data_IF_366903299629
#
_entry.id   IF_366903299629
#
_cell.length_a   1.000
_cell.length_b   1.000
_cell.length_c   1.000
_cell.angle_alpha   90.00
_cell.angle_beta   90.00
_cell.angle_gamma   90.00
#
_symmetry.space_group_name_H-M   'P 1'
#
loop_
_entity.id
_entity.type
_entity.pdbx_description
1 polymer ?
#
# COMPACT_ATOMS: atom_id res chain seq x y z
N UNK A 1 -13.33 6.13 -25.28
CA UNK A 1 -12.73 4.92 -24.64
C UNK A 1 -13.64 4.35 -23.63
N UNK A 2 -13.36 3.13 -23.85
CA UNK A 2 -13.62 2.55 -22.88
C UNK A 2 -13.53 2.45 -21.20
N UNK A 3 -14.11 1.96 -20.63
CA UNK A 3 -14.09 2.34 -19.12
C UNK A 3 -12.76 1.75 -18.50
N UNK A 4 -12.56 2.13 -17.44
CA UNK A 4 -11.22 1.28 -17.25
C UNK A 4 -11.29 0.06 -16.06
N UNK A 5 -11.23 -0.96 -16.57
CA UNK A 5 -11.50 -2.25 -15.67
C UNK A 5 -10.91 -1.35 -13.76
N UNK A 6 -12.07 -2.16 -13.34
CA UNK A 6 -11.83 -1.92 -11.75
C UNK A 6 -10.60 -2.94 -11.11
N UNK A 7 -9.58 -3.94 -11.74
CA UNK A 7 -8.65 -4.82 -11.96
C UNK A 7 -7.49 -3.45 -11.30
N UNK A 8 -7.17 -2.55 -12.99
CA UNK A 8 -6.35 -1.73 -13.41
C UNK A 8 -6.42 -0.38 -12.06
N UNK A 9 -7.77 0.12 -12.10
CA UNK A 9 -7.64 1.33 -10.81
C UNK A 9 -7.39 0.59 -9.50
N UNK A 10 -7.72 -0.57 -8.97
CA UNK A 10 -7.47 -0.96 -7.90
C UNK A 10 -6.46 -1.89 -7.31
N UNK A 11 -6.41 -2.99 -8.08
CA UNK A 11 -5.03 -4.16 -7.67
C UNK A 11 -3.96 -4.07 -8.70
N UNK A 12 -4.08 -3.22 -10.31
CA UNK A 12 -3.06 -2.37 -10.46
C UNK A 12 -2.61 -1.50 -9.80
N UNK A 13 -3.04 -0.56 -9.38
CA UNK A 13 -2.72 0.50 -8.67
C UNK A 13 -1.97 0.00 -7.32
N UNK A 14 -3.10 -0.71 -6.73
CA UNK A 14 -2.22 -0.87 -4.97
C UNK A 14 -0.59 -1.83 -5.71
N UNK A 15 -0.49 -2.37 -6.91
CA UNK A 15 0.48 -3.00 -7.19
C UNK A 15 1.63 -1.97 -7.74
N UNK A 16 1.38 -1.16 -8.35
CA UNK A 16 2.19 -0.04 -8.55
C UNK A 16 2.86 1.14 -7.78
N UNK A 17 2.17 1.27 -6.83
CA UNK A 17 2.18 2.06 -5.72
C UNK A 17 3.00 1.39 -4.56
N UNK A 18 2.94 -0.08 -4.00
CA UNK A 18 3.79 -1.22 -3.47
C UNK A 18 5.36 -1.20 -3.97
N UNK A 19 5.19 -1.35 -5.48
CA UNK A 19 6.91 -1.47 -6.32
C UNK A 19 7.28 0.07 -5.87
N UNK A 20 6.54 1.23 -6.30
CA UNK A 20 7.39 2.53 -5.73
C UNK A 20 7.57 2.30 -4.48
N UNK A 21 6.81 1.76 -3.06
CA UNK A 21 7.50 1.81 -1.58
C UNK A 21 8.72 0.56 -1.77
N UNK A 22 8.86 -0.58 -2.50
CA UNK A 22 9.75 -1.50 -2.37
C UNK A 22 10.89 -0.56 -3.05
N UNK A 23 10.98 0.15 -4.03
CA UNK A 23 11.81 0.73 -4.55
C UNK A 23 12.63 2.29 -4.05
N UNK A 24 12.33 2.63 -3.10
CA UNK A 24 12.17 3.75 -2.20
C UNK A 24 12.80 3.31 -0.66
N UNK A 25 12.65 1.88 -0.52
CA UNK A 25 12.92 1.47 0.97
C UNK A 25 13.94 0.64 0.01
N UNK A 26 14.44 0.25 -1.25
CA UNK A 26 15.91 -0.49 -1.68
C UNK A 26 16.83 0.77 -1.75
N UNK A 27 16.20 1.78 -2.72
CA UNK A 27 17.51 3.40 -2.27
C UNK A 27 17.72 3.50 -0.84
N UNK A 28 16.83 3.53 0.21
CA UNK A 28 17.02 3.94 1.14
C UNK A 28 18.16 3.27 2.25
N UNK A 29 17.93 1.27 1.76
CA UNK A 29 18.53 0.77 2.96
C UNK A 29 20.22 1.00 2.71
N UNK A 30 20.89 1.60 1.42
CA UNK A 30 22.19 1.98 1.12
C UNK A 30 22.35 3.30 1.83
N UNK A 31 21.81 3.75 2.71
CA UNK A 31 22.38 4.88 3.54
C UNK A 31 22.64 4.55 5.09
N UNK A 32 23.72 4.55 5.26
CA UNK A 32 24.49 3.89 6.53
C UNK A 32 23.34 4.10 7.95
N UNK A 33 22.90 5.68 7.98
CA UNK A 33 21.97 5.29 9.18
C UNK A 33 20.34 4.96 8.87
N UNK A 34 20.47 4.35 8.33
CA UNK A 34 18.74 3.39 7.76
C UNK A 34 18.27 3.15 8.57
N UNK A 35 18.50 2.07 9.66
CA UNK A 35 17.75 1.33 10.71
C UNK A 35 17.68 2.36 11.42
N UNK A 36 18.03 4.03 11.93
CA UNK A 36 17.80 5.02 12.93
C UNK A 36 16.48 5.50 12.16
N UNK A 37 15.90 5.60 10.80
CA UNK A 37 14.89 6.02 10.05
C UNK A 37 13.57 5.30 10.50
N UNK A 38 13.34 4.12 11.15
CA UNK A 38 12.18 3.39 11.86
C UNK A 38 11.32 4.52 12.16
N UNK A 39 11.71 4.79 13.14
CA UNK A 39 11.18 5.72 13.86
C UNK A 39 11.21 7.25 14.02
N UNK A 40 11.11 8.02 12.57
CA UNK A 40 11.55 9.11 12.02
C UNK A 40 10.19 9.38 11.69
N UNK A 41 9.66 10.92 11.97
CA UNK A 41 8.58 11.51 11.59
C UNK A 41 8.70 12.59 10.82
N UNK A 42 7.68 13.01 9.84
CA UNK A 42 7.56 14.22 9.35
C UNK A 42 7.13 15.57 10.02
N UNK A 43 6.20 15.00 11.15
CA UNK A 43 5.86 15.99 11.69
C UNK A 43 5.21 15.25 13.18
N UNK A 44 5.92 16.20 14.45
CA UNK A 44 5.88 15.69 15.85
C UNK A 44 3.94 14.43 16.44
N UNK A 45 3.18 14.80 15.50
CA UNK A 45 1.93 13.81 15.74
C UNK A 45 1.48 13.23 14.51
N UNK A 46 2.95 13.16 13.32
CA UNK A 46 2.70 12.23 12.40
C UNK A 46 3.24 10.68 12.57
N UNK A 47 2.69 9.44 12.50
CA UNK A 47 3.33 8.27 12.50
C UNK A 47 4.72 8.11 12.12
N UNK A 48 4.98 7.28 12.83
CA UNK A 48 6.72 7.17 11.79
C UNK A 48 6.65 6.43 11.24
N UNK A 49 7.90 6.38 10.27
CA UNK A 49 7.95 5.71 8.92
C UNK A 49 7.59 4.31 8.78
N UNK A 50 7.91 3.42 10.38
CA UNK A 50 7.58 2.27 10.19
C UNK A 50 6.22 1.62 9.91
N UNK A 51 5.24 2.73 10.69
CA UNK A 51 4.28 2.74 10.66
C UNK A 51 2.93 3.10 9.00
N UNK A 52 3.78 4.22 8.45
CA UNK A 52 3.47 4.50 7.16
C UNK A 52 3.60 3.20 6.34
N UNK A 53 5.01 2.80 6.37
CA UNK A 53 4.51 1.23 5.50
C UNK A 53 3.60 0.20 6.14
N UNK A 54 3.48 0.12 6.89
CA UNK A 54 2.63 -1.31 7.75
C UNK A 54 1.23 -0.32 7.14
N UNK A 55 0.94 1.04 7.75
CA UNK A 55 -0.29 1.10 6.70
C UNK A 55 -0.90 0.98 5.30
N UNK A 56 0.39 1.67 4.97
CA UNK A 56 0.65 1.34 3.20
C UNK A 56 0.03 0.21 2.20
N UNK A 57 0.17 -1.14 3.18
CA UNK A 57 -0.19 -2.11 2.63
C UNK A 57 -1.42 -3.07 3.31
N UNK A 58 -1.94 -2.02 4.23
CA UNK A 58 -3.27 -2.97 4.78
C UNK A 58 -4.68 -2.79 3.95
N UNK A 59 -4.40 -2.03 2.84
CA UNK A 59 -5.93 -1.90 2.01
C UNK A 59 -5.62 -2.56 0.86
N UNK A 60 -4.69 -2.87 0.25
CA UNK A 60 -4.36 -4.01 -0.80
C UNK A 60 -4.64 -4.83 -0.43
N UNK A 61 -4.64 -5.61 1.51
CA UNK A 61 -4.69 -6.99 1.60
C UNK A 61 -6.17 -6.80 1.66
N UNK A 62 -6.82 -6.25 2.14
CA UNK A 62 -8.32 -6.17 2.46
C UNK A 62 -9.36 -6.47 1.80
N UNK A 63 -8.56 -5.50 0.51
CA UNK A 63 -9.39 -6.08 -1.12
C UNK A 63 -9.62 -7.30 -1.39
N UNK A 64 -8.23 -8.07 -1.16
CA UNK A 64 -7.83 -9.59 -1.54
C UNK A 64 -8.64 -10.51 -0.82
N UNK A 65 -8.51 -9.98 0.64
CA UNK A 65 -9.12 -10.63 1.58
C UNK A 65 -10.88 -11.13 1.34
N UNK A 66 -11.45 -9.84 0.77
CA UNK A 66 -12.80 -9.36 0.77
C UNK A 66 -13.54 -10.09 -1.23
N UNK A 67 -12.41 -10.06 -1.92
CA UNK A 67 -12.35 -10.59 -2.93
C UNK A 67 -12.52 -12.07 -3.02
N UNK A 68 -11.94 -12.66 -2.46
CA UNK A 68 -11.46 -14.16 -2.05
C UNK A 68 -12.21 -14.90 -0.63
N UNK A 69 -12.93 -14.38 0.03
CA UNK A 69 -13.51 -14.63 0.86
C UNK A 69 -12.33 -15.64 1.95
N UNK A 70 -11.15 -15.13 1.75
CA UNK A 70 -10.37 -15.69 2.69
C UNK A 70 -9.44 -15.03 4.03
N UNK A 71 -9.29 -14.92 4.70
CA UNK A 71 -8.41 -14.25 5.63
C UNK A 71 -7.03 -14.98 5.33
N UNK A 72 -6.19 -13.85 4.83
CA UNK A 72 -4.77 -14.02 4.35
C UNK A 72 -3.69 -14.12 5.38
N UNK A 73 -4.48 -13.00 6.21
CA UNK A 73 -3.33 -12.80 7.84
C UNK A 73 -4.17 -12.87 8.90
N UNK A 74 -3.59 -12.80 10.21
CA UNK A 74 -3.64 -12.24 11.51
C UNK A 74 -4.09 -10.82 10.88
N UNK A 75 -5.51 -10.41 11.92
CA UNK A 75 -6.05 -9.43 12.12
C UNK A 75 -5.95 -9.13 13.51
N UNK A 76 -4.85 -9.19 14.45
CA UNK A 76 -4.90 -8.84 15.93
C UNK A 76 -5.47 -7.27 16.34
N UNK A 77 -6.16 -7.04 17.51
CA UNK A 77 -7.24 -6.50 17.82
C UNK A 77 -6.61 -5.32 18.89
N UNK A 78 -5.87 -4.48 18.23
CA UNK A 78 -5.73 -3.44 18.90
C UNK A 78 -5.12 -2.17 17.66
N UNK A 79 -5.60 -1.58 16.94
CA UNK A 79 -5.13 -0.50 16.06
C UNK A 79 -4.61 -1.38 15.01
N UNK A 80 -3.70 -0.34 13.87
CA UNK A 80 -2.91 -0.56 12.89
C UNK A 80 -1.98 -1.67 12.90
N UNK A 81 -2.62 -2.46 13.70
CA UNK A 81 -1.10 -3.75 13.91
C UNK A 81 -1.81 -4.79 13.02
N UNK A 82 -1.28 -5.67 11.85
CA UNK A 82 -1.33 -6.72 11.64
C UNK A 82 -0.19 -7.33 12.61
N UNK A 83 -0.43 -9.02 13.04
CA UNK A 83 0.47 -9.66 13.84
C UNK A 83 1.50 -9.57 12.79
N UNK A 84 2.55 -9.57 13.69
CA UNK A 84 4.25 -9.03 14.23
C UNK A 84 4.44 -7.89 13.44
N UNK A 85 4.85 -7.19 14.47
CA UNK A 85 5.36 -5.76 14.52
C UNK A 85 6.63 -6.18 14.14
N UNK A 86 6.89 -5.39 12.76
CA UNK A 86 7.79 -5.17 12.41
C UNK A 86 9.15 -4.41 12.74
N UNK A 87 10.16 -4.67 13.27
CA UNK A 87 10.96 -3.45 13.77
C UNK A 87 12.27 -3.47 13.39
N UNK A 88 12.44 -3.93 12.22
CA UNK A 88 13.69 -3.76 11.40
C UNK A 88 13.39 -3.97 9.65
N UNK A 89 14.45 -3.03 9.11
CA UNK A 89 14.11 -2.91 8.25
C UNK A 89 14.02 -3.62 6.99
N UNK A 90 14.58 -5.14 7.37
CA UNK A 90 14.38 -6.24 6.31
C UNK A 90 13.02 -6.77 6.61
N UNK A 91 12.30 -6.37 7.43
CA UNK A 91 11.12 -6.59 7.67
C UNK A 91 9.64 -6.17 7.70
N UNK A 92 10.29 -4.87 7.42
CA UNK A 92 9.27 -3.64 6.49
C UNK A 92 9.00 -4.38 4.91
N UNK A 93 10.53 -5.07 4.63
CA UNK A 93 10.47 -4.91 2.60
C UNK A 93 9.71 -6.21 3.01
N UNK A 94 10.23 -6.99 3.99
CA UNK A 94 9.11 -8.49 3.32
C UNK A 94 7.77 -8.44 3.64
N UNK A 95 6.97 -7.26 4.19
CA UNK A 95 5.97 -6.89 4.54
C UNK A 95 5.32 -6.41 2.91
N UNK A 96 6.27 -5.38 2.25
CA UNK A 96 5.71 -5.02 1.02
C UNK A 96 5.78 -6.07 -0.03
N UNK A 97 6.92 -7.32 0.52
CA UNK A 97 6.94 -8.62 -0.88
C UNK A 97 5.62 -8.87 -0.62
N UNK A 98 5.25 -9.52 0.33
CA UNK A 98 4.71 -10.54 1.17
C UNK A 98 2.61 -9.79 0.59
N UNK A 99 2.93 -8.76 0.66
CA UNK A 99 1.69 -8.33 0.51
C UNK A 99 1.68 -7.88 -1.27
N UNK A 100 2.44 -7.76 -1.80
CA UNK A 100 2.54 -7.81 -3.73
C UNK A 100 2.28 -9.11 -3.50
N UNK A 101 2.76 -10.25 -3.20
CA UNK A 101 2.25 -11.65 -3.60
C UNK A 101 0.51 -11.64 -3.19
N UNK A 102 0.33 -11.47 -2.51
CA UNK A 102 -1.54 -11.56 -1.98
C UNK A 102 -2.00 -10.66 -2.96
N UNK A 103 -1.76 -9.74 -3.63
CA UNK A 103 -2.11 -9.26 -4.70
C UNK A 103 -2.45 -9.92 -6.28
N UNK A 104 -1.30 -10.55 -6.24
CA UNK A 104 -0.95 -11.36 -7.29
C UNK A 104 -2.08 -12.85 -7.19
N UNK A 105 -2.90 -12.97 -6.36
CA UNK A 105 -3.72 -14.04 -6.20
C UNK A 105 -5.16 -13.96 -6.72
N UNK A 106 -5.36 -12.58 -7.11
CA UNK A 106 -6.55 -12.44 -7.79
C UNK A 106 -6.10 -11.68 -9.49
N UNK A 107 -6.98 -12.15 -9.88
CA UNK A 107 -7.02 -11.94 -11.37
C UNK A 107 -7.98 -11.24 -11.85
N UNK A 108 -7.83 -10.16 -13.21
CA UNK A 108 -8.90 -9.39 -13.05
C UNK A 108 -10.68 -10.48 -13.55
N UNK A 109 -10.37 -11.14 -14.07
CA UNK A 109 -12.08 -11.73 -13.87
C UNK A 109 -12.50 -12.04 -12.66
N UNK A 110 -11.96 -12.47 -12.01
CA UNK A 110 -12.48 -12.21 -10.06
C UNK A 110 -12.44 -10.90 -9.65
N UNK A 111 -11.63 -10.53 -10.05
CA UNK A 111 -11.79 -8.52 -9.38
C UNK A 111 -13.32 -8.22 -10.00
N UNK A 112 -13.21 -8.12 -11.43
CA UNK A 112 -14.53 -7.66 -11.94
C UNK A 112 -15.82 -8.04 -11.53
N UNK A 113 -15.79 -9.95 -11.10
CA UNK A 113 -17.29 -10.11 -11.19
C UNK A 113 -17.55 -10.11 -9.39
N UNK A 114 -16.68 -9.54 -8.52
CA UNK A 114 -17.01 -9.56 -7.05
C UNK A 114 -17.31 -7.94 -6.28
N UNK A 115 -16.60 -7.34 -7.00
CA UNK A 115 -16.18 -5.83 -6.75
C UNK A 115 -17.73 -5.26 -6.43
N UNK A 116 -18.74 -5.00 -6.64
CA UNK A 116 -20.06 -4.69 -6.58
C UNK A 116 -20.83 -5.35 -5.82
N UNK A 117 -20.78 -7.10 -5.07
CA UNK A 117 -21.37 -7.80 -4.56
C UNK A 117 -20.84 -7.94 -2.99
N UNK A 118 -19.72 -8.23 -3.09
CA UNK A 118 -18.10 -7.80 -1.72
C UNK A 118 -18.93 -6.87 -1.53
N UNK A 119 -19.02 -6.95 0.98
CA UNK A 119 -19.29 -5.19 1.01
C UNK A 119 -17.60 -5.42 1.87
N UNK A 120 -17.53 -3.99 1.56
CA UNK A 120 -16.57 -3.72 3.48
C UNK A 120 -16.72 -2.66 3.94
N UNK A 121 -16.88 -2.50 5.26
CA UNK A 121 -16.73 -1.65 6.38
C UNK A 121 -16.26 -0.32 6.27
N UNK A 122 -17.06 0.76 5.73
CA UNK A 122 -16.33 1.51 5.59
C UNK A 122 -17.02 2.64 7.11
N UNK A 123 -15.73 3.52 7.50
CA UNK A 123 -16.57 4.07 8.85
C UNK A 123 -17.43 5.72 8.06
N UNK A 124 -17.91 5.91 8.78
CA UNK A 124 -19.30 7.20 8.51
C UNK A 124 -19.30 7.90 10.04
N UNK A 125 -18.56 7.46 11.24
CA UNK A 125 -18.73 8.43 12.30
C UNK A 125 -17.72 8.01 12.96
N UNK A 126 -17.73 8.68 14.72
CA UNK A 126 -16.96 8.42 15.32
C UNK A 126 -16.78 7.17 15.64
N UNK A 127 -15.63 6.37 15.97
CA UNK A 127 -14.86 4.97 16.14
C UNK A 127 -15.79 4.88 17.56
N UNK A 128 -16.44 5.14 18.75
CA UNK A 128 -16.90 5.24 19.50
C UNK A 128 -18.20 5.22 19.83
N UNK A 129 -18.91 5.06 18.51
CA UNK A 129 -20.44 4.96 17.96
C UNK A 129 -19.84 3.31 17.84
N UNK A 130 -19.24 2.52 18.02
CA UNK A 130 -19.21 1.07 17.67
C UNK A 130 -19.58 0.55 15.92
N UNK A 131 -20.83 -0.39 16.20
CA UNK A 131 -21.21 -0.69 14.83
C UNK A 131 -21.80 0.24 13.82
N UNK A 132 -22.44 1.08 14.92
CA UNK A 132 -23.36 2.20 14.17
C UNK A 132 -22.15 3.32 13.54
N UNK A 133 -20.71 2.74 13.93
CA UNK A 133 -19.62 4.14 13.05
C UNK A 133 -19.17 3.43 11.57
N UNK A 134 -20.08 2.35 11.52
CA UNK A 134 -19.28 1.41 9.89
C UNK A 134 -20.74 1.41 8.96
N UNK A 135 -20.64 1.72 7.81
CA UNK A 135 -21.80 1.07 6.78
C UNK A 135 -21.21 0.55 5.86
N UNK A 136 -21.22 -0.61 5.40
CA UNK A 136 -21.21 -1.46 4.61
C UNK A 136 -21.24 -1.32 3.22
N UNK A 137 -20.71 -1.16 2.21
CA UNK A 137 -20.74 -0.24 1.10
C UNK A 137 -19.30 -1.39 0.08
N UNK A 138 -20.07 -1.63 -1.24
CA UNK A 138 -19.21 -2.11 -2.11
C UNK A 138 -17.77 -1.79 -2.24
N UNK A 139 -16.65 -3.35 -2.35
CA UNK A 139 -15.66 -3.12 -2.35
C UNK A 139 -15.30 -2.65 -3.67
N UNK A 140 -15.62 -2.17 -4.45
CA UNK A 140 -15.60 -1.00 -5.54
C UNK A 140 -15.31 0.00 -5.03
N UNK A 141 -16.50 0.80 -4.36
CA UNK A 141 -16.69 2.04 -3.92
C UNK A 141 -15.48 2.25 -2.45
N UNK A 142 -15.35 1.57 -1.82
CA UNK A 142 -14.47 1.42 -1.02
C UNK A 142 -13.18 1.91 -0.77
N UNK A 143 -12.93 0.43 -2.21
CA UNK A 143 -11.69 1.11 -2.34
C UNK A 143 -11.18 2.20 -3.38
N UNK A 144 -11.94 2.78 -4.06
CA UNK A 144 -11.92 4.36 -4.39
C UNK A 144 -12.18 5.12 -3.63
N UNK A 145 -13.03 5.23 -2.49
CA UNK A 145 -12.90 6.24 -1.57
C UNK A 145 -11.85 6.19 -0.44
N UNK A 146 -11.30 5.16 0.05
CA UNK A 146 -10.65 5.03 1.31
C UNK A 146 -9.22 4.18 1.04
N UNK A 147 -9.58 3.44 0.14
CA UNK A 147 -8.27 2.02 0.26
C UNK A 147 -7.31 3.04 -0.86
N UNK A 148 -7.22 3.14 -1.70
CA UNK A 148 -6.26 3.79 -2.58
C UNK A 148 -5.81 5.16 -2.16
N UNK A 149 -6.48 6.11 -1.55
CA UNK A 149 -5.95 7.26 -1.26
C UNK A 149 -5.22 7.18 0.21
N UNK A 150 -5.96 6.51 0.93
CA UNK A 150 -4.76 6.05 1.60
C UNK A 150 -3.33 5.20 1.97
N UNK A 151 -3.36 4.53 0.78
CA UNK A 151 -2.34 3.57 0.55
C UNK A 151 -1.65 4.53 -0.28
N UNK A 152 -2.00 5.59 -1.27
CA UNK A 152 -0.14 6.31 -1.91
C UNK A 152 -0.04 7.44 -1.16
N UNK A 153 -1.29 7.92 0.31
CA UNK A 153 -0.48 8.42 0.72
C UNK A 153 0.31 8.28 1.67
N UNK A 154 0.33 7.13 1.91
CA UNK A 154 1.38 6.40 3.50
C UNK A 154 2.50 6.00 2.54
N UNK A 155 2.50 5.54 0.69
CA UNK A 155 3.64 5.76 0.09
C UNK A 155 4.36 6.84 0.25
N UNK A 156 3.99 8.10 -0.11
CA UNK A 156 4.25 9.28 -0.09
C UNK A 156 4.70 9.86 1.06
N UNK A 157 4.35 10.00 1.85
CA UNK A 157 4.78 10.00 3.27
C UNK A 157 5.63 9.54 3.66
N UNK A 158 6.30 8.16 3.01
CA UNK A 158 7.30 7.25 3.64
C UNK A 158 8.63 7.85 2.69
N UNK A 159 8.16 8.33 1.47
CA UNK A 159 9.10 8.72 0.30
C UNK A 159 9.48 10.42 0.91
N UNK A 160 8.48 10.97 1.89
CA UNK A 160 8.98 11.92 2.35
C UNK A 160 9.69 12.47 3.89
N UNK A 161 9.79 11.29 4.69
CA UNK A 161 10.80 10.83 6.02
C UNK A 161 11.91 10.35 4.93
N UNK A 162 12.19 9.36 4.29
CA UNK A 162 13.08 9.50 3.72
C UNK A 162 13.83 10.43 2.82
N UNK A 163 13.35 11.19 2.17
CA UNK A 163 13.80 12.27 1.17
C UNK A 163 14.79 13.52 2.40
N UNK A 164 13.42 13.65 3.30
CA UNK A 164 14.22 14.52 4.91
C UNK A 164 15.70 13.76 5.58
N UNK A 165 15.52 12.77 5.44
CA UNK A 165 16.78 12.29 6.38
C UNK A 165 17.92 12.05 5.51
N UNK A 166 17.67 12.42 4.25
CA UNK A 166 19.41 12.73 3.12
C UNK A 166 19.18 11.65 2.80
N UNK A 167 18.27 10.62 2.40
CA UNK A 167 18.17 9.52 1.09
C UNK A 167 18.15 10.41 -0.23
N UNK A 168 18.81 9.63 -1.09
CA UNK A 168 19.22 10.12 -2.60
C UNK A 168 17.88 9.83 -3.41
N UNK A 169 16.38 9.96 -2.79
CA UNK A 169 15.30 9.52 -4.09
C UNK A 169 14.51 10.62 -4.55
N UNK A 170 14.28 10.84 -5.64
CA UNK A 170 13.95 11.51 -6.57
C UNK A 170 12.83 11.36 -7.25
N UNK A 171 12.16 12.32 -7.83
CA UNK A 171 10.64 11.98 -8.52
C UNK A 171 10.74 11.09 -9.64
N UNK A 172 12.00 10.06 -10.33
CA UNK A 172 12.21 9.13 -10.61
C UNK A 172 12.17 7.97 -9.95
N UNK A 173 11.93 7.46 -8.76
CA UNK A 173 11.93 6.98 -7.79
C UNK A 173 10.17 6.63 -7.20
N UNK A 174 9.75 7.46 -7.58
CA UNK A 174 7.93 7.28 -7.94
C UNK A 174 7.33 6.86 -9.10
N UNK A 175 8.20 7.68 -10.33
CA UNK A 175 7.37 7.51 -11.57
C UNK A 175 7.46 6.39 -12.53
N UNK A 176 8.73 5.81 -11.59
CA UNK A 176 9.37 4.70 -13.28
C UNK A 176 8.59 2.95 -12.77
N UNK A 177 8.31 2.72 -11.48
CA UNK A 177 7.23 2.17 -11.26
C UNK A 177 5.96 2.22 -11.58
N UNK A 178 5.26 3.24 -12.56
CA UNK A 178 4.03 3.50 -12.94
C UNK A 178 3.95 3.73 -14.69
N UNK A 179 5.58 3.50 -14.80
CA UNK A 179 5.58 3.40 -16.17
C UNK A 179 4.88 2.22 -17.14
N UNK A 180 4.60 2.35 -18.45
CA UNK A 180 4.44 0.87 -19.27
C UNK A 180 6.09 0.49 -19.91
N UNK A 181 5.70 -0.94 -19.31
CA UNK A 181 6.57 -1.75 -19.86
C UNK A 181 7.42 -1.49 -21.17
N UNK A 182 6.55 -0.97 -22.16
CA UNK A 182 7.11 -0.42 -23.27
C UNK A 182 8.09 1.01 -23.61
N UNK A 183 7.62 2.19 -22.75
CA UNK A 183 8.82 3.00 -22.55
C UNK A 183 9.76 2.62 -21.08
N UNK A 184 9.89 1.68 -20.25
CA UNK A 184 10.94 1.23 -19.54
C UNK A 184 12.29 0.58 -20.82
N UNK A 185 11.29 -0.32 -21.51
CA UNK A 185 12.31 -0.81 -22.68
C UNK A 185 13.08 0.21 -23.18
N UNK A 186 12.14 1.69 -23.54
CA UNK A 186 13.38 2.40 -24.43
C UNK A 186 13.97 3.47 -23.05
N UNK A 187 14.22 2.99 -21.97
CA UNK A 187 14.81 3.93 -21.03
C UNK A 187 15.80 3.22 -20.18
N UNK A 188 17.19 2.70 -20.77
CA UNK A 188 18.16 2.10 -20.59
C UNK A 188 18.27 2.63 -18.99
N UNK A 189 18.76 1.45 -18.34
CA UNK A 189 18.47 1.04 -16.46
C UNK A 189 17.56 2.22 -15.48
N UNK A 190 16.64 2.33 -16.22
CA UNK A 190 15.24 2.61 -15.75
C UNK A 190 14.41 1.42 -15.23
N UNK A 191 14.98 -0.29 -15.89
CA UNK A 191 14.36 -1.26 -15.34
C UNK A 191 14.45 -1.66 -13.50
N UNK A 192 12.77 -1.86 -13.05
CA UNK A 192 12.67 -2.35 -11.85
C UNK A 192 13.46 -3.85 -11.55
N UNK A 193 13.78 -4.02 -10.02
CA UNK A 193 13.88 -4.55 -9.86
C UNK A 193 12.83 -5.52 -9.22
#
# INVERSE_FOLDING_TARGET
MAPVPFYDISIGCYTKALRVLLRILKVASEHPDVASFLDSRLAPDMFPLLLQVRIATRHPVRLVEALTGKQLVPWNEAGTNWGQLEKSWPELVARVKKTLEILAQVGPEEAESKADDTKLPMQVGPEENGADAFRQVPAAEFTMATGIPETLFHVYITYAILRSKGVDLGKKDILIPFLPDYVLNDLPGAQVV
#
